data_IF_466423932405
#
_entry.id   IF_466423932405
#
_cell.length_a   1.000
_cell.length_b   1.000
_cell.length_c   1.000
_cell.angle_alpha   90.00
_cell.angle_beta   90.00
_cell.angle_gamma   90.00
#
_symmetry.space_group_name_H-M   'P 1'
#
loop_
_entity.id
_entity.type
_entity.pdbx_description
1 polymer ?
#
# COMPACT_ATOMS: atom_id res chain seq x y z
N UNK A 1 33.96 -8.62 8.61
CA UNK A 1 33.38 -8.18 7.15
C UNK A 1 32.53 -7.10 6.89
N UNK A 2 32.52 -6.36 6.11
CA UNK A 2 31.66 -5.33 5.87
C UNK A 2 29.77 -5.50 5.24
N UNK A 3 28.70 -5.50 5.59
CA UNK A 3 27.98 -5.81 4.90
C UNK A 3 28.11 -5.17 3.16
N UNK A 4 27.79 -6.21 2.42
CA UNK A 4 28.17 -5.51 0.77
C UNK A 4 26.39 -5.00 0.78
N UNK A 5 26.19 -3.65 0.56
CA UNK A 5 25.43 -3.32 -0.10
C UNK A 5 24.99 -3.17 -1.54
N UNK A 6 24.01 -3.81 -2.38
CA UNK A 6 23.71 -3.96 -3.43
C UNK A 6 22.49 -3.03 -4.00
N UNK A 7 22.11 -2.50 -5.10
CA UNK A 7 20.90 -1.69 -5.31
C UNK A 7 20.28 -2.22 -6.60
N UNK A 8 18.64 -2.11 -6.77
CA UNK A 8 17.87 -3.10 -7.22
C UNK A 8 16.81 -1.81 -7.65
N UNK A 9 16.51 -1.95 -8.71
CA UNK A 9 16.00 -0.99 -9.70
C UNK A 9 14.88 -2.22 -10.95
N UNK A 10 13.49 -1.36 -11.54
CA UNK A 10 13.21 -1.89 -12.55
C UNK A 10 13.82 -1.28 -13.96
N UNK A 11 14.61 -1.93 -14.56
CA UNK A 11 15.39 -0.95 -15.87
C UNK A 11 14.54 -1.02 -17.18
N UNK A 12 12.90 -1.30 -16.83
CA UNK A 12 11.88 -0.97 -17.64
C UNK A 12 11.16 0.05 -17.11
N UNK A 13 11.18 0.80 -15.83
CA UNK A 13 10.75 2.12 -15.93
C UNK A 13 11.72 3.05 -15.61
N UNK A 14 10.86 4.05 -16.19
CA UNK A 14 11.99 5.71 -15.68
C UNK A 14 12.08 6.00 -14.56
N UNK A 15 13.33 6.16 -14.28
CA UNK A 15 13.45 7.21 -12.49
C UNK A 15 13.05 8.33 -12.94
N UNK A 16 12.47 9.04 -11.97
CA UNK A 16 12.08 11.08 -11.57
C UNK A 16 13.03 11.46 -11.14
N UNK A 17 14.02 10.28 -10.55
CA UNK A 17 15.35 11.22 -9.72
C UNK A 17 16.78 10.47 -10.44
N UNK A 18 17.50 11.87 -11.34
CA UNK A 18 18.02 11.59 -11.98
C UNK A 18 19.43 10.67 -11.80
N UNK A 19 19.78 10.64 -10.81
CA UNK A 19 20.67 9.77 -10.08
C UNK A 19 20.32 8.72 -8.99
N UNK A 20 19.50 8.17 -8.74
CA UNK A 20 18.88 7.09 -8.52
C UNK A 20 19.54 5.72 -9.10
N UNK A 21 20.01 5.00 -8.36
CA UNK A 21 20.94 3.99 -8.26
C UNK A 21 20.00 2.65 -8.37
N UNK A 22 18.73 2.47 -7.72
CA UNK A 22 17.81 1.76 -7.12
C UNK A 22 17.58 2.19 -5.04
N UNK A 23 16.71 0.84 -4.93
CA UNK A 23 16.72 0.88 -3.94
C UNK A 23 18.20 -0.45 -3.09
N UNK A 24 18.57 0.18 -2.04
CA UNK A 24 19.54 -0.79 -1.59
C UNK A 24 19.31 -1.39 -0.72
N UNK A 25 19.93 -2.69 -0.79
CA UNK A 25 19.67 -4.21 -0.19
C UNK A 25 20.99 -4.17 0.96
N UNK A 26 20.50 -5.61 1.48
CA UNK A 26 21.76 -5.77 2.36
C UNK A 26 21.26 -7.62 2.57
N UNK A 27 21.94 -8.41 1.89
CA UNK A 27 21.59 -9.95 1.97
C UNK A 27 20.04 -9.83 1.78
N UNK A 28 19.58 -9.15 0.24
CA UNK A 28 18.61 -10.00 -0.59
C UNK A 28 17.65 -8.35 0.00
N UNK A 29 17.73 -7.99 1.08
CA UNK A 29 16.78 -7.29 2.16
C UNK A 29 16.53 -6.03 1.79
N UNK A 30 15.72 -4.79 1.53
CA UNK A 30 15.66 -3.70 1.82
C UNK A 30 15.40 -3.28 2.93
N UNK A 31 15.91 -2.10 3.00
CA UNK A 31 16.44 -1.36 4.69
C UNK A 31 15.88 0.49 4.31
N UNK A 32 15.54 0.90 4.97
CA UNK A 32 15.15 2.29 5.29
C UNK A 32 16.70 2.97 5.46
N UNK A 33 17.07 4.10 3.99
CA UNK A 33 18.20 4.68 4.52
C UNK A 33 18.74 5.46 5.78
N UNK A 34 17.97 5.95 6.14
CA UNK A 34 18.14 7.56 7.13
C UNK A 34 17.66 6.88 8.65
N UNK A 35 16.83 5.21 8.86
CA UNK A 35 16.70 4.84 10.15
C UNK A 35 16.22 3.13 10.32
N UNK A 36 17.49 3.03 9.91
CA UNK A 36 17.36 1.25 10.08
C UNK A 36 16.75 0.70 11.71
N UNK A 37 15.57 1.12 11.56
CA UNK A 37 14.48 0.47 12.34
C UNK A 37 14.68 -1.10 12.32
N UNK A 38 15.36 -1.66 13.70
CA UNK A 38 14.87 -3.07 13.74
C UNK A 38 14.30 -3.40 15.35
N UNK A 39 12.75 -3.55 15.37
CA UNK A 39 11.93 -3.75 16.22
C UNK A 39 12.68 -4.97 17.01
N UNK A 40 13.42 -4.94 17.95
CA UNK A 40 14.15 -5.93 19.03
C UNK A 40 12.95 -6.86 19.49
N UNK A 41 13.02 -7.96 20.12
CA UNK A 41 11.84 -9.14 20.67
C UNK A 41 11.40 -8.41 22.05
N UNK A 42 12.44 -7.65 22.51
CA UNK A 42 12.15 -7.09 23.73
C UNK A 42 11.02 -5.63 23.38
N UNK A 43 11.68 -5.19 22.46
CA UNK A 43 10.81 -3.78 22.46
C UNK A 43 9.48 -4.11 22.05
N UNK A 44 9.18 -5.59 21.51
CA UNK A 44 7.40 -5.83 21.12
C UNK A 44 6.80 -6.14 22.12
N UNK A 45 7.66 -7.20 22.94
CA UNK A 45 7.25 -7.59 24.34
C UNK A 45 7.03 -6.77 25.46
N UNK A 46 7.86 -5.30 25.38
CA UNK A 46 7.58 -4.44 26.26
C UNK A 46 6.02 -3.43 25.83
N UNK A 47 6.13 -3.26 24.52
CA UNK A 47 5.17 -2.39 24.14
C UNK A 47 3.36 -3.53 24.47
N UNK A 48 3.88 -4.88 23.92
CA UNK A 48 2.90 -5.86 24.29
C UNK A 48 1.82 -5.59 25.91
N UNK A 49 3.26 -5.60 26.50
CA UNK A 49 2.70 -5.38 28.63
C UNK A 49 2.32 -3.99 28.49
N UNK A 50 3.15 -2.92 27.76
CA UNK A 50 2.76 -1.63 28.79
C UNK A 50 1.23 -1.22 28.93
N UNK A 51 1.03 -0.73 29.87
CA UNK A 51 -0.69 -0.46 30.13
C UNK A 51 -0.78 0.50 28.51
N UNK A 52 -1.64 0.28 28.13
CA UNK A 52 -2.59 1.40 27.19
C UNK A 52 -2.91 2.48 28.08
N UNK A 53 -2.56 3.53 28.01
CA UNK A 53 -2.74 4.80 28.54
C UNK A 53 -4.27 5.67 28.06
N UNK A 54 -4.19 4.74 26.87
CA UNK A 54 -5.95 5.43 26.38
C UNK A 54 -6.97 4.51 26.81
N UNK A 55 -6.80 3.25 27.57
CA UNK A 55 -7.76 1.99 27.75
C UNK A 55 -8.92 2.42 27.80
N UNK A 56 -9.40 3.52 28.92
CA UNK A 56 -10.58 4.03 29.72
C UNK A 56 -11.70 4.50 28.22
N UNK A 57 -10.88 5.58 27.91
CA UNK A 57 -11.18 6.20 26.97
C UNK A 57 -11.39 5.32 25.96
N UNK A 58 -10.78 4.47 25.12
CA UNK A 58 -11.69 3.70 23.99
C UNK A 58 -12.39 2.76 24.73
N UNK A 59 -12.72 2.42 25.74
CA UNK A 59 -13.74 1.58 26.54
C UNK A 59 -15.43 2.98 26.24
N UNK A 60 -15.09 3.98 27.16
CA UNK A 60 -16.19 4.91 27.18
C UNK A 60 -16.59 5.61 25.56
N UNK A 61 -15.37 5.83 25.18
CA UNK A 61 -16.09 6.74 23.53
C UNK A 61 -16.49 5.62 22.55
N UNK A 62 -17.99 5.37 21.86
CA UNK A 62 -18.33 4.60 21.07
C UNK A 62 -18.27 5.47 19.91
N UNK A 63 -17.17 5.24 19.06
CA UNK A 63 -17.18 6.14 17.54
C UNK A 63 -17.80 5.26 16.48
N UNK A 64 -18.57 6.17 16.10
CA UNK A 64 -19.18 5.72 15.42
C UNK A 64 -19.40 6.29 13.87
N UNK A 65 -18.75 5.96 12.74
CA UNK A 65 -18.61 7.15 11.63
C UNK A 65 -19.79 7.13 11.03
N UNK A 66 -20.05 8.14 10.38
CA UNK A 66 -21.18 8.09 9.30
C UNK A 66 -20.66 7.21 8.21
N UNK A 67 -21.61 6.08 7.64
CA UNK A 67 -20.96 5.34 6.71
C UNK A 67 -22.02 5.79 5.72
N UNK A 68 -21.45 6.41 4.42
CA UNK A 68 -21.83 6.36 3.12
C UNK A 68 -22.17 5.18 2.19
N UNK A 69 -23.35 4.73 1.86
CA UNK A 69 -23.32 3.30 1.46
C UNK A 69 -23.05 3.81 -0.28
N UNK A 70 -22.35 3.04 -0.90
CA UNK A 70 -22.48 3.45 -2.41
C UNK A 70 -22.77 1.94 -2.81
N UNK A 71 -24.15 2.24 -3.77
CA UNK A 71 -24.49 0.77 -4.57
C UNK A 71 -24.10 1.14 -5.89
N UNK A 72 -23.77 1.89 -6.77
CA UNK A 72 -22.91 1.80 -8.08
C UNK A 72 -21.82 2.79 -8.36
N UNK A 73 -20.72 2.61 -9.03
CA UNK A 73 -19.50 3.30 -9.85
C UNK A 73 -20.13 4.33 -10.45
N UNK A 74 -21.65 3.93 -11.08
CA UNK A 74 -21.70 5.02 -12.27
C UNK A 74 -22.18 6.26 -11.94
N UNK A 75 -22.41 6.21 -10.86
CA UNK A 75 -22.67 7.57 -9.83
C UNK A 75 -21.81 8.42 -9.45
N UNK A 76 -20.51 7.59 -9.89
CA UNK A 76 -19.36 8.58 -9.71
C UNK A 76 -18.73 9.23 -10.43
N UNK A 77 -19.06 10.00 -10.85
CA UNK A 77 -18.47 11.15 -12.19
C UNK A 77 -17.60 12.12 -11.87
N UNK A 78 -16.61 11.99 -12.91
CA UNK A 78 -15.22 12.71 -13.07
C UNK A 78 -14.06 12.39 -12.15
N UNK A 79 -13.08 13.42 -11.74
CA UNK A 79 -12.44 12.60 -10.95
C UNK A 79 -13.05 13.19 -9.55
N UNK A 80 -12.55 11.93 -9.00
CA UNK A 80 -13.60 11.07 -7.31
C UNK A 80 -12.45 10.55 -6.25
N UNK A 81 -11.89 10.60 -5.44
CA UNK A 81 -11.85 9.91 -4.11
C UNK A 81 -12.67 9.17 -3.31
N UNK A 82 -12.70 8.19 -2.98
CA UNK A 82 -13.29 7.77 -2.10
C UNK A 82 -13.31 6.96 -1.00
N UNK A 83 -13.14 7.16 0.58
CA UNK A 83 -12.40 6.26 1.43
C UNK A 83 -13.19 5.23 1.44
N UNK A 84 -12.91 3.99 1.63
CA UNK A 84 -13.82 2.52 1.68
C UNK A 84 -12.68 2.05 2.97
N UNK A 85 -12.86 2.88 3.89
CA UNK A 85 -11.93 2.84 5.36
C UNK A 85 -10.74 1.99 5.48
N UNK A 86 -10.01 1.94 6.73
CA UNK A 86 -8.67 1.69 6.70
C UNK A 86 -7.82 2.38 6.24
N UNK A 87 -6.82 2.02 5.54
CA UNK A 87 -5.93 2.58 3.83
C UNK A 87 -6.48 2.17 3.09
N UNK A 88 -7.80 1.83 2.67
CA UNK A 88 -8.66 1.56 1.26
C UNK A 88 -9.29 1.99 0.79
N UNK A 89 -8.78 2.61 -0.66
CA UNK A 89 -9.26 3.75 -1.32
C UNK A 89 -9.91 3.37 -2.90
N UNK A 90 -11.14 3.90 -3.07
CA UNK A 90 -11.22 4.01 -4.53
C UNK A 90 -10.93 5.53 -5.21
N UNK A 91 -10.30 5.45 -6.19
CA UNK A 91 -9.52 6.29 -6.99
C UNK A 91 -10.31 6.29 -8.49
N UNK A 92 -11.05 7.94 -9.08
CA UNK A 92 -11.65 8.03 -10.18
C UNK A 92 -10.48 9.15 -10.64
N UNK A 93 -9.74 9.02 -11.50
CA UNK A 93 -8.56 10.36 -11.87
C UNK A 93 -8.36 10.09 -13.64
N UNK A 94 -8.56 11.16 -14.19
CA UNK A 94 -8.24 10.92 -15.61
C UNK A 94 -9.09 9.84 -16.38
N UNK A 95 -9.98 9.37 -15.84
CA UNK A 95 -10.87 8.24 -16.97
C UNK A 95 -10.38 6.96 -16.69
N UNK A 96 -9.56 7.02 -15.41
CA UNK A 96 -8.68 5.65 -15.00
C UNK A 96 -9.15 5.69 -13.53
N UNK A 97 -9.78 4.30 -13.07
CA UNK A 97 -10.48 3.87 -12.00
C UNK A 97 -9.42 2.64 -11.40
N UNK A 98 -8.88 3.36 -10.08
CA UNK A 98 -8.41 2.28 -8.98
C UNK A 98 -8.81 2.05 -8.00
N UNK A 99 -7.70 0.97 -7.29
CA UNK A 99 -8.55 0.79 -5.83
C UNK A 99 -6.84 0.75 -5.37
N UNK A 100 -7.09 1.36 -4.27
CA UNK A 100 -5.32 1.17 -3.13
C UNK A 100 -5.77 0.77 -1.74
N UNK A 101 -4.97 -0.46 -1.65
CA UNK A 101 -4.60 -1.45 -0.64
C UNK A 101 -6.43 -1.75 -0.48
N UNK A 102 -7.08 -2.45 -1.39
CA UNK A 102 -8.06 -2.63 -0.69
C UNK A 102 -8.66 -3.97 0.29
N UNK A 103 -9.11 -3.74 1.86
CA UNK A 103 -9.27 -4.77 2.23
C UNK A 103 -11.09 -4.82 2.67
N UNK A 104 -11.87 -6.18 2.33
CA UNK A 104 -13.17 -5.84 2.17
C UNK A 104 -13.59 -6.04 3.44
N UNK A 105 -12.98 -6.91 4.17
CA UNK A 105 -13.65 -7.73 5.67
C UNK A 105 -12.52 -7.19 6.47
N UNK A 106 -12.33 -8.17 7.49
CA UNK A 106 -11.38 -8.34 8.73
C UNK A 106 -10.52 -9.09 8.11
N UNK A 107 -9.18 -8.30 8.87
CA UNK A 107 -7.91 -8.92 9.01
C UNK A 107 -7.21 -9.48 9.92
N UNK A 108 -6.51 -10.73 10.08
CA UNK A 108 -5.94 -11.79 10.92
C UNK A 108 -5.74 -10.45 12.14
N UNK A 109 -6.46 -11.00 12.97
CA UNK A 109 -6.58 -10.42 14.95
C UNK A 109 -7.08 -9.16 14.28
N UNK A 110 -7.50 -8.50 13.94
CA UNK A 110 -8.06 -7.05 13.70
C UNK A 110 -9.83 -7.02 13.27
N UNK A 111 -10.46 -7.12 14.19
CA UNK A 111 -12.04 -6.93 13.29
C UNK A 111 -12.24 -6.16 12.85
N UNK A 112 -13.28 -5.58 11.33
CA UNK A 112 -13.08 -4.32 11.04
C UNK A 112 -14.13 -3.67 11.78
N UNK A 113 -14.56 -2.91 12.01
CA UNK A 113 -15.70 -1.88 13.12
C UNK A 113 -16.45 -1.46 12.34
N UNK A 114 -16.06 -0.94 11.50
CA UNK A 114 -17.40 -0.36 10.15
C UNK A 114 -17.85 -1.16 9.19
N UNK A 115 -18.72 -1.15 8.67
CA UNK A 115 -19.13 -1.63 7.41
C UNK A 115 -18.63 -1.32 6.58
N UNK A 116 -18.13 -2.24 5.57
CA UNK A 116 -17.31 -1.70 4.22
C UNK A 116 -18.62 -0.99 3.23
N UNK A 117 -18.37 -0.08 2.85
CA UNK A 117 -19.08 1.32 2.58
C UNK A 117 -19.62 0.82 0.87
N UNK A 118 -20.01 -0.54 0.50
CA UNK A 118 -20.36 -0.76 -0.54
C UNK A 118 -19.99 -2.33 -0.72
N UNK A 119 -21.53 -2.77 -1.56
CA UNK A 119 -20.70 -4.38 -1.89
C UNK A 119 -19.73 -4.36 -3.12
N UNK A 120 -18.93 -5.14 -2.42
CA UNK A 120 -17.43 -5.86 -3.00
C UNK A 120 -17.74 -5.58 -4.73
N UNK A 121 -18.96 -6.43 -5.61
CA UNK A 121 -19.26 -6.35 -6.80
C UNK A 121 -19.36 -5.37 -7.73
N UNK A 122 -19.56 -3.95 -7.14
CA UNK A 122 -19.85 -2.96 -7.73
C UNK A 122 -18.18 -2.22 -8.54
N UNK A 123 -16.91 -2.52 -7.93
CA UNK A 123 -15.93 -2.43 -8.23
C UNK A 123 -15.38 -3.47 -9.51
N UNK A 124 -16.40 -3.11 -10.66
CA UNK A 124 -15.80 -3.23 -12.06
C UNK A 124 -14.93 -2.52 -12.90
N UNK A 125 -14.53 -2.83 -13.83
CA UNK A 125 -13.53 -1.66 -14.86
C UNK A 125 -12.42 -1.14 -14.13
N UNK A 126 -12.28 -1.48 -13.03
CA UNK A 126 -10.66 -1.21 -12.37
C UNK A 126 -9.77 -1.10 -13.47
N UNK A 127 -9.04 0.01 -13.28
CA UNK A 127 -7.54 -0.46 -14.50
C UNK A 127 -6.57 -0.79 -13.59
N UNK A 128 -6.05 -0.31 -12.17
CA UNK A 128 -5.09 -0.24 -11.24
C UNK A 128 -5.76 -0.64 -9.88
N UNK A 129 -4.41 -1.41 -9.23
CA UNK A 129 -4.91 -1.92 -7.96
C UNK A 129 -3.49 -1.49 -7.96
N UNK A 130 -3.20 -1.00 -6.56
CA UNK A 130 -1.82 -0.53 -6.42
C UNK A 130 -1.77 -0.90 -4.49
N UNK A 131 -0.61 -1.58 -4.45
CA UNK A 131 -0.22 -2.15 -3.08
C UNK A 131 0.91 -1.68 -2.28
N UNK A 132 0.74 -0.74 -1.48
CA UNK A 132 2.36 -0.16 -0.77
C UNK A 132 2.88 -1.02 -0.67
N UNK A 133 2.41 -1.93 0.16
CA UNK A 133 3.41 -2.88 0.94
C UNK A 133 2.40 -4.04 1.04
N UNK A 134 3.02 -5.17 1.97
CA UNK A 134 2.81 -6.62 1.92
C UNK A 134 1.83 -7.18 3.34
N UNK A 135 2.33 -6.20 4.30
CA UNK A 135 1.17 -6.33 5.11
C UNK A 135 0.18 -7.32 5.16
N UNK A 136 -0.60 -7.85 5.86
CA UNK A 136 -2.05 -8.16 5.84
C UNK A 136 -3.50 -6.98 5.61
N UNK A 137 -3.08 -5.87 6.39
CA UNK A 137 -3.90 -4.94 6.69
C UNK A 137 -3.52 -3.82 5.31
N UNK A 138 -2.64 -4.26 4.23
CA UNK A 138 -2.60 -3.88 2.59
C UNK A 138 -2.72 -4.67 1.68
N UNK A 139 -2.36 -5.92 2.00
CA UNK A 139 -2.46 -6.61 0.86
C UNK A 139 -2.93 -7.73 1.49
N UNK A 140 -4.26 -8.15 1.34
CA UNK A 140 -5.47 -8.71 1.49
C UNK A 140 -6.22 -9.31 0.39
N UNK A 141 -5.22 -10.88 0.46
CA UNK A 141 -5.13 -11.69 -0.74
C UNK A 141 -7.16 -12.23 -1.27
N UNK A 142 -8.21 -12.25 -0.33
CA UNK A 142 -9.38 -11.95 -0.56
C UNK A 142 -9.79 -11.39 -1.07
N UNK A 143 -9.53 -9.95 -0.71
CA UNK A 143 -10.11 -8.92 -1.23
C UNK A 143 -9.23 -9.03 -2.70
N UNK A 144 -7.78 -9.02 -2.96
CA UNK A 144 -7.51 -9.29 -4.16
C UNK A 144 -8.21 -10.07 -5.19
N UNK A 145 -7.89 -11.41 -4.37
CA UNK A 145 -8.92 -12.26 -5.07
C UNK A 145 -10.08 -11.78 -6.08
N UNK A 146 -11.29 -11.42 -5.29
CA UNK A 146 -12.35 -10.70 -5.76
C UNK A 146 -11.97 -9.48 -6.85
N UNK A 147 -11.20 -8.83 -6.61
CA UNK A 147 -11.02 -7.32 -7.57
C UNK A 147 -10.65 -8.51 -8.98
N UNK A 148 -9.31 -9.97 -8.84
CA UNK A 148 -8.83 -10.04 -10.23
C UNK A 148 -9.97 -10.44 -11.01
N UNK A 149 -11.40 -11.37 -10.02
CA UNK A 149 -12.12 -12.10 -10.61
C UNK A 149 -12.87 -11.32 -11.53
N UNK A 150 -13.25 -10.36 -10.75
CA UNK A 150 -14.35 -9.07 -11.30
C UNK A 150 -13.45 -8.16 -12.85
N UNK A 151 -12.01 -8.13 -12.68
CA UNK A 151 -11.39 -7.06 -13.55
C UNK A 151 -10.46 -7.86 -13.97
N UNK A 152 -10.94 -8.43 -15.37
CA UNK A 152 -9.46 -9.31 -16.34
C UNK A 152 -8.54 -8.50 -16.94
N UNK A 153 -8.72 -7.34 -16.87
CA UNK A 153 -7.97 -6.30 -17.38
C UNK A 153 -6.90 -5.82 -16.51
N UNK A 154 -7.47 -5.54 -15.35
CA UNK A 154 -6.37 -4.83 -14.19
C UNK A 154 -5.37 -5.33 -13.98
N UNK A 155 -4.26 -4.21 -14.11
CA UNK A 155 -3.10 -4.37 -13.68
C UNK A 155 -2.58 -4.19 -11.88
N UNK A 156 -1.22 -4.69 -11.48
CA UNK A 156 -1.39 -4.47 -10.42
C UNK A 156 0.04 -3.98 -10.02
N UNK A 157 0.21 -2.39 -9.53
CA UNK A 157 1.37 -1.52 -9.34
C UNK A 157 1.69 -1.67 -8.24
N UNK A 158 3.09 -2.10 -7.66
CA UNK A 158 3.58 -2.88 -6.09
C UNK A 158 4.79 -2.45 -5.87
N UNK A 159 5.81 -2.30 -5.27
CA UNK A 159 7.23 -2.19 -4.67
C UNK A 159 7.59 -3.55 -5.28
N UNK A 160 9.28 -3.57 -5.45
CA UNK A 160 10.11 -4.58 -5.69
C UNK A 160 9.89 -5.93 -5.04
N UNK A 161 10.02 -7.09 -5.67
CA UNK A 161 9.90 -8.49 -5.04
C UNK A 161 8.43 -8.58 -4.43
N UNK A 162 7.25 -7.74 -4.46
CA UNK A 162 6.37 -8.58 -3.98
C UNK A 162 5.49 -9.11 -5.21
N UNK A 163 5.42 -8.78 -6.79
CA UNK A 163 5.49 -9.49 -7.48
C UNK A 163 5.38 -11.08 -7.44
N UNK A 164 6.05 -11.40 -7.15
CA UNK A 164 6.93 -13.09 -7.16
C UNK A 164 5.55 -13.96 -6.13
N UNK A 165 5.30 -12.55 -4.85
CA UNK A 165 3.82 -13.44 -4.39
C UNK A 165 2.76 -13.29 -4.84
N UNK A 166 2.30 -12.53 -5.29
CA UNK A 166 1.17 -12.03 -5.91
C UNK A 166 0.71 -12.98 -6.94
N UNK A 167 1.92 -13.39 -8.08
CA UNK A 167 1.77 -13.98 -8.95
C UNK A 167 1.87 -15.57 -8.55
N UNK A 168 2.52 -16.00 -7.48
CA UNK A 168 2.05 -17.34 -6.56
C UNK A 168 0.53 -17.79 -6.85
N UNK A 169 -0.49 -16.84 -6.45
CA UNK A 169 -1.98 -16.87 -6.39
C UNK A 169 -2.54 -16.50 -7.69
N UNK A 170 -2.08 -15.54 -8.42
CA UNK A 170 -2.62 -14.90 -9.46
C UNK A 170 -1.93 -14.81 -10.69
N UNK A 171 -1.93 -16.00 -11.59
CA UNK A 171 -0.40 -16.53 -12.15
C UNK A 171 -0.47 -15.59 -13.72
N UNK A 172 -2.20 -15.37 -13.87
CA UNK A 172 -2.17 -14.48 -15.04
C UNK A 172 -2.41 -13.19 -14.97
N UNK A 173 -1.88 -12.74 -14.08
CA UNK A 173 -2.28 -11.23 -13.35
C UNK A 173 -1.04 -10.17 -13.61
N UNK A 174 -1.56 -9.12 -14.43
CA UNK A 174 0.03 -8.48 -15.44
C UNK A 174 0.09 -7.36 -14.03
N UNK A 175 1.24 -8.04 -13.24
CA UNK A 175 2.39 -7.24 -11.94
C UNK A 175 3.45 -5.99 -12.53
N UNK A 176 3.14 -4.81 -12.30
CA UNK A 176 4.06 -3.92 -12.42
C UNK A 176 4.53 -3.47 -11.12
N UNK A 177 6.13 -4.00 -11.19
CA UNK A 177 6.81 -3.74 -9.95
C UNK A 177 7.96 -2.79 -9.99
N UNK A 178 7.85 -1.62 -9.04
CA UNK A 178 8.98 -0.60 -9.12
C UNK A 178 9.96 -0.49 -7.76
N UNK A 179 10.95 0.31 -8.28
CA UNK A 179 11.36 0.88 -7.20
C UNK A 179 11.17 2.29 -6.89
N UNK A 180 11.78 2.54 -5.63
CA UNK A 180 11.37 3.94 -5.30
C UNK A 180 11.93 5.06 -6.43
N UNK A 181 10.83 6.10 -6.74
CA UNK A 181 11.51 7.01 -7.70
C UNK A 181 11.39 6.52 -9.20
N UNK A 182 10.49 5.03 -9.53
CA UNK A 182 10.01 5.18 -10.85
C UNK A 182 8.75 4.90 -11.09
N UNK A 183 8.54 5.50 -12.51
CA UNK A 183 7.10 5.73 -12.67
C UNK A 183 6.82 4.82 -13.70
N UNK A 184 5.58 4.43 -13.92
CA UNK A 184 5.04 4.14 -14.96
C UNK A 184 3.83 5.08 -15.60
N UNK A 185 3.98 4.95 -17.20
CA UNK A 185 2.89 5.80 -17.88
C UNK A 185 2.17 5.01 -18.92
N UNK A 186 1.01 5.40 -19.06
CA UNK A 186 -0.10 5.16 -19.13
C UNK A 186 -0.95 6.85 -20.36
N UNK A 187 -0.67 7.16 -21.18
CA UNK A 187 -0.87 8.13 -21.96
C UNK A 187 -0.27 9.79 -20.95
N UNK A 188 -1.50 10.05 -20.58
CA UNK A 188 -1.32 11.62 -19.54
C UNK A 188 -1.02 10.91 -17.82
N UNK A 189 -1.66 9.54 -17.46
CA UNK A 189 -1.67 8.89 -16.39
C UNK A 189 -0.26 8.52 -16.19
N UNK A 190 -0.09 8.96 -14.37
CA UNK A 190 1.14 8.55 -14.32
C UNK A 190 0.89 8.28 -12.71
N UNK A 191 1.79 7.11 -12.22
CA UNK A 191 1.93 6.13 -11.48
C UNK A 191 3.31 5.96 -11.01
N UNK A 192 3.95 6.50 -9.53
CA UNK A 192 5.15 7.05 -9.53
C UNK A 192 5.66 6.22 -7.95
N UNK A 193 6.57 5.30 -7.69
CA UNK A 193 6.29 5.04 -6.44
C UNK A 193 7.49 5.43 -5.24
N UNK A 194 7.21 5.58 -4.49
CA UNK A 194 7.86 7.19 -3.69
C UNK A 194 8.38 6.09 -2.25
N UNK A 195 9.57 6.86 -2.29
CA UNK A 195 9.81 6.10 -0.80
C UNK A 195 8.49 6.40 0.78
N UNK A 196 8.81 5.77 1.29
CA UNK A 196 7.69 5.79 3.02
C UNK A 196 8.63 4.93 4.32
N UNK A 197 8.81 5.82 5.03
CA UNK A 197 9.07 5.23 6.40
C UNK A 197 8.43 4.34 6.80
N UNK A 198 8.76 2.70 6.29
CA UNK A 198 7.85 1.67 6.85
C UNK A 198 8.73 0.36 6.92
N UNK A 199 8.12 -0.52 6.98
CA UNK A 199 8.93 -1.95 6.82
C UNK A 199 8.02 -2.82 5.83
N UNK A 200 8.30 -4.51 5.51
CA UNK A 200 7.61 -5.31 5.17
C UNK A 200 7.80 -6.81 6.00
N UNK A 201 6.99 -7.39 6.39
CA UNK A 201 6.87 -8.55 6.75
C UNK A 201 5.60 -9.37 6.53
N UNK A 202 5.69 -10.38 6.08
CA UNK A 202 4.12 -11.66 5.93
C UNK A 202 4.84 -12.41 6.14
N UNK A 203 5.90 -13.18 6.10
CA UNK A 203 5.85 -14.56 7.50
C UNK A 203 7.05 -14.52 8.69
N UNK A 204 7.11 -15.51 8.50
CA UNK A 204 8.23 -15.30 10.08
C UNK A 204 9.49 -14.86 9.95
N UNK A 205 10.42 -15.24 8.33
CA UNK A 205 11.76 -14.75 7.83
C UNK A 205 11.84 -13.55 7.11
N UNK A 206 10.70 -13.44 6.60
CA UNK A 206 10.89 -12.33 5.12
C UNK A 206 10.64 -11.24 5.50
N UNK A 207 11.13 -10.33 6.76
CA UNK A 207 11.13 -9.03 6.79
C UNK A 207 12.18 -8.49 6.12
N UNK A 208 11.50 -7.81 4.89
CA UNK A 208 12.60 -6.50 4.42
C UNK A 208 12.65 -7.26 3.00
N UNK A 209 12.24 -8.53 2.45
CA UNK A 209 12.55 -9.18 1.02
C UNK A 209 11.47 -8.16 0.03
N UNK A 210 10.42 -7.41 0.47
CA UNK A 210 9.11 -6.89 -0.67
C UNK A 210 10.09 -5.20 -0.20
N UNK A 211 9.49 -4.89 -1.25
CA UNK A 211 9.78 -3.11 -0.86
C UNK A 211 8.70 -2.48 -0.50
N UNK A 212 8.70 -2.15 -0.01
CA UNK A 212 7.72 -0.86 0.80
C UNK A 212 7.20 0.42 -0.11
N UNK A 213 6.48 1.04 -0.13
CA UNK A 213 6.34 2.88 -0.54
C UNK A 213 5.19 3.47 0.05
N UNK A 214 5.00 4.35 -1.02
CA UNK A 214 3.61 5.56 -1.46
C UNK A 214 3.67 5.72 -2.50
N UNK A 215 2.60 6.31 -3.04
CA UNK A 215 2.24 6.58 -4.38
C UNK A 215 2.21 8.26 -4.94
N UNK A 216 2.64 8.44 -5.67
CA UNK A 216 2.07 9.82 -6.43
C UNK A 216 1.51 9.25 -7.54
N UNK A 217 0.21 9.58 -7.86
CA UNK A 217 -0.62 9.49 -8.83
C UNK A 217 -1.02 10.87 -9.64
N UNK A 218 -0.67 11.15 -11.05
CA UNK A 218 -1.00 12.03 -11.47
C UNK A 218 -1.83 11.88 -12.84
N UNK A 219 -3.00 12.84 -13.31
CA UNK A 219 -3.61 12.96 -14.63
C UNK A 219 -4.56 13.99 -14.30
N UNK A 220 -4.85 14.40 -15.38
CA UNK A 220 -5.89 15.89 -15.82
C UNK A 220 -4.87 17.09 -15.44
N UNK A 221 -4.02 17.02 -15.16
CA UNK A 221 -3.53 18.07 -13.97
C UNK A 221 -3.45 18.02 -12.88
N UNK A 222 -4.03 16.94 -12.16
CA UNK A 222 -4.11 16.38 -10.61
C UNK A 222 -3.14 16.24 -10.05
N UNK A 223 -2.64 16.04 -9.32
CA UNK A 223 -1.60 15.00 -8.35
C UNK A 223 -2.01 14.68 -7.06
N UNK A 224 -1.83 13.83 -6.67
CA UNK A 224 -2.32 13.07 -5.45
C UNK A 224 -1.57 12.31 -4.82
N UNK A 225 -0.88 12.16 -3.70
CA UNK A 225 -0.22 11.60 -3.18
C UNK A 225 -0.55 10.71 -1.84
N UNK A 226 -1.02 9.77 -1.91
CA UNK A 226 -1.04 8.44 -1.18
C UNK A 226 -0.02 8.01 -0.68
N UNK A 227 0.20 8.19 0.94
CA UNK A 227 1.22 8.02 2.04
C UNK A 227 1.32 6.74 2.38
N UNK A 228 0.20 6.51 2.40
CA UNK A 228 -0.41 4.86 2.95
C UNK A 228 0.04 4.91 4.67
N UNK A 229 0.31 4.13 5.19
CA UNK A 229 0.95 4.07 6.55
C UNK A 229 1.95 4.83 6.81
N UNK A 230 2.05 5.77 7.31
CA UNK A 230 2.76 6.67 8.53
C UNK A 230 2.55 6.19 9.61
N UNK A 231 3.87 5.68 9.58
CA UNK A 231 4.60 5.38 11.18
C UNK A 231 4.70 6.81 11.62
N UNK A 232 4.34 7.89 12.05
CA UNK A 232 4.83 8.88 12.58
C UNK A 232 5.48 8.59 13.80
N UNK A 233 6.99 8.26 13.16
CA UNK A 233 7.40 7.84 14.42
C UNK A 233 7.81 9.07 14.98
N UNK A 234 7.27 10.04 15.44
CA UNK A 234 7.74 11.38 16.50
C UNK A 234 7.41 12.29 14.89
N UNK A 235 6.91 13.75 15.32
CA UNK A 235 7.11 14.75 14.46
C UNK A 235 8.71 14.86 14.56
N UNK A 236 9.28 15.20 13.18
CA UNK A 236 10.60 15.75 13.44
C UNK A 236 10.54 17.18 14.31
N UNK A 237 11.14 16.80 15.35
CA UNK A 237 11.29 18.75 16.00
C UNK A 237 12.28 19.29 15.07
N UNK A 238 11.79 20.12 14.42
CA UNK A 238 12.54 21.28 13.72
C UNK A 238 13.83 21.35 14.91
N UNK A 239 15.07 21.31 14.50
CA UNK A 239 16.12 21.90 14.79
C UNK A 239 16.41 22.99 14.68
#
# INVERSE_FOLDING_TARGET
MGERITFRRNEGLRSIHPHWRGNPTVNGKFFNRQHRWKPGMGSVLKWRFSPNPQRKEKRTIKWNPKVHYLTSLEKVVGNSLIWLGHNSFFLQLAGKRLMIDPVYGSIPFVKRRSQFPADPSIFRQIDYLLISHDHFDHLDKPSVARLVADNPQLKLFCGLNTGALIKSWFPNLEVIEAAWYEQYVDGDFRLTFLPAQHWSKRGVSDGGERLWGSFMIQGDGITIYNLSLIHISEPTRPE
#
